data_IF_679218936391
#
_entry.id   IF_679218936391
#
_cell.length_a   1.000
_cell.length_b   1.000
_cell.length_c   1.000
_cell.angle_alpha   90.00
_cell.angle_beta   90.00
_cell.angle_gamma   90.00
#
_symmetry.space_group_name_H-M   'P 1'
#
loop_
_entity.id
_entity.type
_entity.pdbx_description
1 polymer ?
#
# COMPACT_ATOMS: atom_id res chain seq x y z
N UNK A 1 -33.67 -15.09 -22.00
CA UNK A 1 -32.80 -14.98 -21.07
C UNK A 1 -32.88 -16.34 -20.38
N UNK A 2 -31.58 -17.25 -20.64
CA UNK A 2 -31.51 -18.38 -20.07
C UNK A 2 -31.36 -18.04 -18.69
N UNK A 3 -32.91 -19.01 -17.61
CA UNK A 3 -32.70 -19.12 -16.43
C UNK A 3 -30.85 -20.08 -16.10
N UNK A 4 -30.20 -20.04 -15.79
CA UNK A 4 -28.92 -20.03 -15.08
C UNK A 4 -30.21 -21.11 -13.74
N UNK A 5 -29.96 -22.53 -13.64
CA UNK A 5 -30.42 -22.84 -12.43
C UNK A 5 -29.95 -22.78 -11.14
N UNK A 6 -30.49 -22.46 -10.22
CA UNK A 6 -30.04 -22.36 -8.96
C UNK A 6 -28.66 -23.03 -8.66
N UNK A 7 -28.88 -24.68 -9.37
CA UNK A 7 -27.30 -25.54 -8.89
C UNK A 7 -26.33 -25.00 -9.87
N UNK A 8 -26.28 -24.92 -11.07
CA UNK A 8 -25.56 -24.27 -12.06
C UNK A 8 -24.68 -23.32 -11.44
N UNK A 9 -25.43 -22.36 -10.92
CA UNK A 9 -24.48 -21.23 -10.11
C UNK A 9 -23.84 -21.30 -9.07
N UNK A 10 -24.31 -22.32 -8.44
CA UNK A 10 -24.19 -22.59 -6.96
C UNK A 10 -22.62 -23.59 -7.55
N UNK A 11 -22.56 -24.44 -8.27
CA UNK A 11 -21.81 -25.00 -8.78
C UNK A 11 -20.48 -24.48 -9.21
N UNK A 12 -20.93 -23.38 -10.05
CA UNK A 12 -20.01 -22.09 -11.03
C UNK A 12 -18.96 -21.96 -9.30
N UNK A 13 -19.78 -20.88 -8.47
CA UNK A 13 -19.06 -20.07 -7.42
C UNK A 13 -18.33 -21.11 -6.68
N UNK A 14 -18.89 -22.47 -6.11
CA UNK A 14 -18.04 -23.65 -5.87
C UNK A 14 -16.51 -24.12 -6.36
N UNK A 15 -16.29 -24.18 -7.38
CA UNK A 15 -15.20 -24.34 -8.40
C UNK A 15 -14.39 -23.12 -8.56
N UNK A 16 -15.02 -21.90 -8.48
CA UNK A 16 -14.11 -20.83 -8.36
C UNK A 16 -13.50 -20.69 -6.97
N UNK A 17 -14.40 -21.26 -6.01
CA UNK A 17 -13.92 -20.91 -4.56
C UNK A 17 -12.60 -21.96 -4.31
N UNK A 18 -12.69 -23.40 -5.02
CA UNK A 18 -11.47 -24.26 -4.57
C UNK A 18 -10.30 -23.90 -5.78
N UNK A 19 -10.78 -23.11 -6.77
CA UNK A 19 -9.55 -22.46 -7.62
C UNK A 19 -8.67 -21.31 -6.87
N UNK A 20 -9.45 -20.70 -6.13
CA UNK A 20 -8.71 -19.48 -5.17
C UNK A 20 -7.93 -19.57 -4.06
N UNK A 21 -8.61 -21.18 -3.62
CA UNK A 21 -8.15 -21.80 -2.31
C UNK A 21 -7.11 -22.20 -2.82
N UNK A 22 -6.74 -23.01 -4.00
CA UNK A 22 -5.26 -23.62 -4.09
C UNK A 22 -4.16 -22.79 -4.81
N UNK A 23 -4.52 -21.98 -5.52
CA UNK A 23 -4.00 -20.56 -6.15
C UNK A 23 -3.24 -19.78 -4.23
N UNK A 24 -4.51 -19.60 -3.05
CA UNK A 24 -3.82 -18.73 -2.35
C UNK A 24 -3.10 -20.46 -1.10
N UNK A 25 -3.40 -21.02 -1.47
CA UNK A 25 -2.37 -22.21 -0.93
C UNK A 25 -1.04 -22.33 -1.00
N UNK A 26 -1.05 -22.42 -2.91
CA UNK A 26 0.58 -22.28 -3.64
C UNK A 26 1.14 -21.22 -2.90
N UNK A 27 0.50 -20.05 -2.64
CA UNK A 27 1.39 -18.85 -2.67
C UNK A 27 2.06 -18.85 -1.21
N UNK A 28 0.86 -19.30 -0.44
CA UNK A 28 1.43 -20.10 1.02
C UNK A 28 2.86 -20.13 1.19
N UNK A 29 2.60 -21.53 0.64
CA UNK A 29 3.62 -22.65 0.15
C UNK A 29 4.80 -22.20 0.14
N UNK A 30 4.96 -21.67 -0.98
CA UNK A 30 6.17 -20.75 -1.92
C UNK A 30 6.60 -19.62 -1.04
N UNK A 31 5.80 -18.89 0.05
CA UNK A 31 6.24 -17.53 0.59
C UNK A 31 6.76 -18.32 1.92
N UNK A 32 6.48 -19.58 2.19
CA UNK A 32 7.25 -20.34 3.50
C UNK A 32 8.43 -21.07 3.30
N UNK A 33 8.40 -21.21 2.12
CA UNK A 33 9.68 -22.06 1.23
C UNK A 33 10.76 -21.23 1.07
N UNK A 34 10.74 -20.28 0.48
CA UNK A 34 11.13 -18.82 0.15
C UNK A 34 11.61 -17.80 1.38
N UNK A 35 11.20 -18.00 2.47
CA UNK A 35 11.55 -17.10 3.72
C UNK A 35 12.49 -18.19 4.72
N UNK A 36 12.80 -19.43 4.04
CA UNK A 36 13.59 -19.88 4.78
C UNK A 36 12.98 -21.44 5.63
N UNK A 37 12.11 -21.23 6.11
CA UNK A 37 11.61 -22.32 7.30
C UNK A 37 11.69 -23.62 7.07
N UNK A 38 11.93 -23.98 5.86
CA UNK A 38 12.36 -25.99 5.19
C UNK A 38 13.72 -26.03 5.20
N UNK A 39 14.44 -24.89 4.65
CA UNK A 39 16.01 -25.12 4.65
C UNK A 39 16.44 -24.55 4.99
N UNK A 40 17.59 -24.87 6.09
CA UNK A 40 18.50 -23.40 6.32
C UNK A 40 19.82 -23.61 5.44
N UNK A 41 19.98 -22.42 4.80
CA UNK A 41 20.34 -22.38 3.24
C UNK A 41 20.64 -21.54 2.53
N UNK A 42 19.17 -21.32 1.95
CA UNK A 42 18.97 -20.66 1.23
C UNK A 42 18.26 -18.87 1.38
N UNK A 43 18.47 -18.49 2.90
CA UNK A 43 18.45 -17.07 3.30
C UNK A 43 19.83 -16.10 2.44
N UNK A 44 20.71 -16.92 1.83
CA UNK A 44 21.96 -15.78 1.35
C UNK A 44 21.84 -15.17 0.03
N UNK A 45 20.61 -16.22 -0.54
CA UNK A 45 20.40 -15.49 -2.22
C UNK A 45 19.40 -14.74 -2.45
N UNK A 46 19.36 -13.22 -1.97
CA UNK A 46 18.32 -12.41 -1.96
C UNK A 46 17.49 -12.30 -3.78
N UNK A 47 18.11 -12.74 -4.38
CA UNK A 47 17.44 -12.82 -5.48
C UNK A 47 16.49 -13.94 -5.57
N UNK A 48 16.87 -14.77 -5.11
CA UNK A 48 15.33 -15.85 -4.74
C UNK A 48 14.44 -15.11 -3.94
N UNK A 49 14.33 -14.56 -2.85
CA UNK A 49 13.48 -13.92 -2.46
C UNK A 49 12.47 -12.75 -3.25
N UNK A 50 13.36 -12.16 -3.66
CA UNK A 50 12.67 -10.81 -5.12
C UNK A 50 12.23 -11.94 -5.79
N UNK A 51 12.46 -12.84 -6.60
CA UNK A 51 11.63 -13.78 -7.57
C UNK A 51 10.58 -13.91 -6.72
N UNK A 52 10.57 -15.04 -5.52
CA UNK A 52 9.43 -15.09 -5.10
C UNK A 52 8.40 -14.45 -4.64
N UNK A 53 8.85 -13.00 -4.10
CA UNK A 53 8.03 -11.74 -3.91
C UNK A 53 7.06 -11.68 -5.19
N UNK A 54 8.37 -11.44 -6.72
CA UNK A 54 7.62 -10.50 -7.93
C UNK A 54 6.54 -11.95 -8.11
N UNK A 55 6.36 -13.17 -8.20
CA UNK A 55 5.22 -14.54 -7.98
C UNK A 55 4.30 -14.24 -7.36
N UNK A 56 4.64 -14.10 -6.32
CA UNK A 56 3.45 -13.70 -5.57
C UNK A 56 2.82 -12.66 -5.21
N UNK A 57 3.15 -11.94 -6.28
CA UNK A 57 2.49 -10.29 -6.30
C UNK A 57 1.75 -10.49 -7.98
N UNK A 58 2.35 -11.24 -8.63
CA UNK A 58 1.41 -11.71 -9.70
C UNK A 58 0.37 -12.50 -9.57
N UNK A 59 0.72 -13.45 -8.66
CA UNK A 59 -0.94 -14.53 -8.36
C UNK A 59 -1.80 -13.66 -7.40
N UNK A 60 -1.54 -13.04 -7.08
CA UNK A 60 -2.31 -11.66 -6.11
C UNK A 60 -3.00 -10.70 -7.44
N UNK A 61 -2.72 -10.51 -7.93
CA UNK A 61 -3.35 -9.50 -8.84
C UNK A 61 -4.04 -10.62 -10.17
N UNK A 62 -3.62 -11.70 -10.27
CA UNK A 62 -4.18 -13.26 -11.10
C UNK A 62 -5.63 -13.20 -10.02
N UNK A 63 -5.79 -13.37 -8.86
CA UNK A 63 -6.80 -13.38 -7.75
C UNK A 63 -7.89 -12.04 -7.55
N UNK A 64 -7.27 -11.38 -7.77
CA UNK A 64 -7.90 -9.94 -7.77
C UNK A 64 -8.60 -9.95 -9.20
N UNK A 65 -8.14 -9.80 -10.37
CA UNK A 65 -9.02 -10.47 -11.59
C UNK A 65 -9.72 -11.21 -11.66
N UNK A 66 -9.70 -12.35 -11.14
CA UNK A 66 -10.65 -14.07 -11.45
C UNK A 66 -11.54 -13.22 -10.17
N UNK A 67 -11.93 -13.06 -9.02
CA UNK A 67 -12.74 -12.43 -8.25
C UNK A 67 -13.57 -11.24 -9.15
N UNK A 68 -13.45 -10.58 -9.45
CA UNK A 68 -13.90 -9.20 -10.21
C UNK A 68 -14.66 -9.66 -11.03
N UNK A 69 -13.75 -10.83 -12.01
CA UNK A 69 -14.77 -11.16 -13.21
C UNK A 69 -15.56 -12.65 -13.03
N UNK A 70 -15.18 -12.90 -12.08
CA UNK A 70 -16.23 -14.61 -11.42
C UNK A 70 -17.18 -14.36 -10.67
N UNK A 71 -16.57 -13.95 -9.42
CA UNK A 71 -17.31 -13.85 -8.57
C UNK A 71 -18.48 -12.76 -8.35
N UNK A 72 -17.87 -11.59 -8.43
CA UNK A 72 -18.65 -10.36 -8.70
C UNK A 72 -19.78 -10.46 -9.61
N UNK A 73 -19.38 -11.47 -10.78
CA UNK A 73 -20.40 -11.86 -12.17
C UNK A 73 -20.06 -10.82 -13.27
N UNK A 74 -19.50 -9.32 -12.84
CA UNK A 74 -19.05 -8.43 -13.87
C UNK A 74 -18.62 -8.85 -14.97
N UNK A 75 -17.73 -9.78 -15.35
CA UNK A 75 -17.69 -10.57 -16.70
C UNK A 75 -18.63 -10.27 -17.89
N UNK A 76 -20.01 -10.92 -17.37
CA UNK A 76 -20.77 -10.83 -18.98
C UNK A 76 -22.10 -9.36 -18.13
N UNK A 77 -21.54 -8.47 -17.50
CA UNK A 77 -22.81 -7.56 -17.33
C UNK A 77 -22.30 -6.23 -18.04
N UNK A 78 -22.89 -5.25 -17.75
CA UNK A 78 -22.26 -3.90 -18.66
C UNK A 78 -21.03 -3.36 -18.25
N UNK A 79 -20.60 -3.05 -19.03
CA UNK A 79 -18.99 -2.40 -18.92
C UNK A 79 -18.75 -1.49 -17.70
N UNK A 80 -20.14 -0.64 -17.55
CA UNK A 80 -19.85 0.46 -16.31
C UNK A 80 -20.07 -0.37 -15.12
N UNK A 81 -20.61 -1.47 -14.83
CA UNK A 81 -20.85 -1.66 -13.33
C UNK A 81 -19.04 -2.63 -12.88
N UNK A 82 -18.75 -2.98 -13.76
CA UNK A 82 -17.49 -3.78 -13.73
C UNK A 82 -16.35 -2.27 -13.26
N UNK A 83 -16.30 -0.92 -13.87
CA UNK A 83 -15.86 0.19 -13.79
C UNK A 83 -15.95 1.14 -12.30
N UNK A 84 -17.88 1.04 -11.75
CA UNK A 84 -17.78 0.94 -10.48
C UNK A 84 -17.14 0.48 -9.63
N UNK A 85 -16.74 -0.44 -9.30
CA UNK A 85 -15.93 -1.70 -8.79
C UNK A 85 -14.17 -1.32 -9.03
N UNK A 86 -13.47 -1.01 -10.09
CA UNK A 86 -12.24 -1.06 -10.35
C UNK A 86 -11.77 0.56 -10.08
N UNK A 87 -12.49 1.21 -10.83
CA UNK A 87 -12.48 2.78 -9.89
C UNK A 87 -12.34 3.04 -8.69
N UNK A 88 -13.06 3.02 -7.67
CA UNK A 88 -12.82 2.73 -5.96
C UNK A 88 -10.92 2.05 -5.82
N UNK A 89 -11.26 1.29 -6.59
CA UNK A 89 -9.50 0.07 -6.21
C UNK A 89 -7.96 1.11 -6.78
N UNK A 90 -8.45 1.73 -7.90
CA UNK A 90 -7.59 2.08 -8.68
C UNK A 90 -7.25 3.80 -7.55
N UNK A 91 -8.28 4.41 -7.63
CA UNK A 91 -8.47 5.74 -6.67
C UNK A 91 -7.41 5.28 -5.00
N UNK A 92 -8.11 4.20 -4.92
CA UNK A 92 -7.59 3.50 -3.44
C UNK A 92 -5.98 3.58 -3.73
N UNK A 93 -5.45 2.59 -4.57
CA UNK A 93 -3.80 2.81 -4.55
C UNK A 93 -3.30 4.07 -5.03
N UNK A 94 -4.36 4.74 -5.83
CA UNK A 94 -3.72 6.54 -5.72
C UNK A 94 -3.20 7.28 -4.59
N UNK A 95 -4.51 7.19 -3.76
CA UNK A 95 -4.82 7.85 -2.37
C UNK A 95 -3.27 7.38 -1.71
N UNK A 96 -3.07 6.20 -1.63
CA UNK A 96 -2.19 5.58 -0.43
C UNK A 96 -0.77 6.18 -0.90
N UNK A 97 -0.41 6.05 -2.34
CA UNK A 97 0.37 7.05 -3.21
C UNK A 97 0.83 8.07 -2.32
N UNK A 98 -0.70 9.12 -2.40
CA UNK A 98 -0.37 10.28 -2.39
C UNK A 98 -0.42 10.90 -1.06
N UNK A 99 -0.98 10.33 -0.20
CA UNK A 99 -0.76 10.25 1.28
C UNK A 99 0.40 9.92 1.97
N UNK A 100 1.23 8.74 1.55
CA UNK A 100 2.63 8.64 2.07
C UNK A 100 3.75 9.72 1.59
N UNK A 101 3.49 10.25 0.42
CA UNK A 101 3.97 11.59 0.25
C UNK A 101 4.18 12.60 0.99
N UNK A 102 2.90 13.24 1.34
CA UNK A 102 2.09 14.25 2.04
C UNK A 102 2.84 13.97 3.30
N UNK A 103 2.27 12.84 3.70
CA UNK A 103 2.85 12.25 4.93
C UNK A 103 4.43 12.56 5.53
N UNK A 104 5.42 12.11 4.87
CA UNK A 104 6.97 12.02 4.64
C UNK A 104 6.86 13.87 4.73
N UNK A 105 6.16 14.49 3.43
CA UNK A 105 6.80 16.26 3.28
C UNK A 105 6.67 17.09 4.95
N UNK A 106 5.06 16.32 5.46
CA UNK A 106 4.80 17.30 6.73
C UNK A 106 5.69 16.78 7.73
N UNK A 107 6.35 15.39 7.76
CA UNK A 107 7.28 15.09 8.69
C UNK A 107 8.58 15.83 8.53
N UNK A 108 9.08 16.04 7.52
CA UNK A 108 10.26 16.82 7.03
C UNK A 108 10.07 18.60 7.53
N UNK A 109 8.74 19.02 7.49
CA UNK A 109 8.33 20.36 7.94
C UNK A 109 8.42 20.70 9.32
N UNK A 110 7.96 19.49 10.19
CA UNK A 110 8.26 19.15 11.57
C UNK A 110 9.31 19.27 11.89
N UNK A 111 10.20 19.00 11.72
CA UNK A 111 11.67 18.45 12.22
C UNK A 111 12.61 19.80 11.51
N UNK A 112 12.14 20.71 10.52
CA UNK A 112 12.45 21.89 10.54
C UNK A 112 12.21 22.70 11.06
N UNK A 113 10.93 23.28 11.52
CA UNK A 113 10.54 23.61 13.06
C UNK A 113 11.25 23.31 14.59
N UNK A 114 11.52 22.12 14.21
CA UNK A 114 12.22 21.59 15.86
C UNK A 114 13.16 22.05 16.03
N UNK A 115 14.32 21.85 14.73
CA UNK A 115 15.65 22.33 14.65
C UNK A 115 15.72 23.89 14.91
N UNK A 116 14.38 24.83 13.79
CA UNK A 116 15.11 26.30 13.65
C UNK A 116 14.48 26.46 15.32
N UNK A 117 13.42 25.90 16.39
CA UNK A 117 13.17 26.12 17.44
C UNK A 117 14.78 25.85 18.78
N UNK A 118 14.81 24.85 18.54
CA UNK A 118 16.08 24.84 19.30
C UNK A 118 17.45 25.38 18.82
N UNK A 119 17.81 25.86 17.66
CA UNK A 119 18.74 27.31 17.68
C UNK A 119 18.08 28.47 18.09
N UNK A 120 18.88 28.47 19.56
CA UNK A 120 18.29 29.73 20.42
C UNK A 120 18.81 30.94 19.25
N UNK A 121 18.20 31.95 19.14
CA UNK A 121 18.29 33.06 18.24
C UNK A 121 19.60 33.70 19.26
N UNK A 122 20.71 33.42 18.70
CA UNK A 122 21.46 34.74 19.14
C UNK A 122 21.36 35.66 18.40
N UNK A 123 21.07 36.61 19.36
CA UNK A 123 20.62 38.34 19.02
C UNK A 123 21.50 38.57 17.91
N UNK A 124 21.26 38.92 16.88
CA UNK A 124 21.67 39.59 15.61
C UNK A 124 22.11 40.96 16.08
N UNK A 125 23.55 40.72 16.41
CA UNK A 125 23.77 42.01 16.94
C UNK A 125 24.07 43.18 16.27
N UNK A 126 22.95 43.89 16.17
CA UNK A 126 22.88 45.19 15.99
C UNK A 126 22.13 46.18 17.05
N UNK A 127 21.30 45.29 17.75
CA UNK A 127 20.41 46.00 19.20
C UNK A 127 21.58 45.43 20.65
N UNK A 128 22.70 46.62 20.47
CA UNK A 128 22.84 46.19 21.90
C UNK A 128 22.01 48.03 22.61
N UNK A 129 21.21 46.99 23.38
CA UNK A 129 20.19 47.91 23.77
C UNK A 129 21.31 48.63 25.13
N UNK A 130 21.43 49.66 24.81
CA UNK A 130 22.63 50.52 25.73
C UNK A 130 21.23 51.09 26.67
N UNK A 131 21.62 50.09 27.46
CA UNK A 131 20.28 50.57 29.12
C UNK A 131 21.24 51.99 29.36
N UNK A 132 22.51 52.70 29.38
CA UNK A 132 22.15 53.88 30.08
C UNK A 132 22.16 54.91 29.47
N UNK A 133 21.77 54.58 28.10
CA UNK A 133 21.38 55.54 27.49
C UNK A 133 19.97 56.13 27.55
N UNK A 134 18.96 54.99 28.02
CA UNK A 134 17.77 55.71 28.94
C UNK A 134 18.00 56.25 30.02
N UNK A 135 18.73 55.63 30.65
CA UNK A 135 18.68 56.25 32.27
C UNK A 135 19.96 57.71 31.81
N UNK A 136 20.05 58.40 30.89
CA UNK A 136 20.36 59.95 30.98
C UNK A 136 19.52 60.44 30.45
N UNK A 137 18.28 60.07 29.95
CA UNK A 137 17.29 60.60 29.67
C UNK A 137 15.93 61.02 30.60
N UNK A 138 16.23 60.58 31.33
CA UNK A 138 15.09 60.63 33.21
C UNK A 138 16.28 61.75 33.97
#
# INVERSE_FOLDING_TARGET
>A
MAHLTYEEAKKFVVKGLWILAIVTLAEVAISLLSKGHLISGLEKFTVIHYIAGAVIAIFSLYKAYFIVYNFMHLGSEVRGLRWSVLLPCILLIWAIIAFLDEGNAWGKRRQQIKEKNELRAEPTGFIQTDDSLYRELI
#
